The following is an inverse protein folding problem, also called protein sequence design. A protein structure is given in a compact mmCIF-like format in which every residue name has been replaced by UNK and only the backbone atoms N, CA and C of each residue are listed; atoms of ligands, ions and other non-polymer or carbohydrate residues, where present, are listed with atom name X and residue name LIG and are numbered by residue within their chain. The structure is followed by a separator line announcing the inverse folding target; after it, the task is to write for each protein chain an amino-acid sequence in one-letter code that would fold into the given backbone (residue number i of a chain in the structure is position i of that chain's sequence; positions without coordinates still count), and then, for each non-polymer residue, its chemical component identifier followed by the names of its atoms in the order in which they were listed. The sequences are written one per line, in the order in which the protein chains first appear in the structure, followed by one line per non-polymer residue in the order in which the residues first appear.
data_IF_417667517455
#
_entry.id   IF_417667517455
#
_cell.length_a   1.000
_cell.length_b   1.000
_cell.length_c   1.000
_cell.angle_alpha   90.00
_cell.angle_beta   90.00
_cell.angle_gamma   90.00
#
_symmetry.space_group_name_H-M   'P 1'
#
loop_
_entity.id
_entity.type
_entity.pdbx_description
1 polymer ?
#
# COMPACT_ATOMS: atom_id res chain seq x y z
N UNK A 1 -18.98 -1.57 0.56
CA UNK A 1 -17.40 -1.74 0.40
C UNK A 1 -16.74 -0.86 0.28
N UNK A 2 -16.92 0.43 -0.82
CA UNK A 2 -15.96 1.35 -1.21
C UNK A 2 -16.12 2.05 0.08
N UNK A 3 -16.50 2.72 0.60
CA UNK A 3 -16.67 4.06 1.36
C UNK A 3 -15.75 3.93 2.54
N UNK A 4 -15.11 2.03 3.42
CA UNK A 4 -14.29 2.49 4.52
C UNK A 4 -12.67 2.25 3.45
N UNK A 5 -12.63 2.11 2.47
CA UNK A 5 -11.63 2.29 1.51
C UNK A 5 -10.54 3.16 1.46
N UNK A 6 -11.64 4.21 0.61
CA UNK A 6 -11.74 5.25 0.53
C UNK A 6 -11.39 6.28 1.88
N UNK A 7 -11.82 5.92 3.37
CA UNK A 7 -11.69 6.26 4.33
C UNK A 7 -10.44 6.15 4.98
N UNK A 8 -10.45 4.94 4.56
CA UNK A 8 -8.36 4.23 5.28
C UNK A 8 -7.53 5.10 4.28
N UNK A 9 -7.67 5.32 2.90
CA UNK A 9 -7.04 5.94 2.01
C UNK A 9 -6.19 7.03 2.77
N UNK A 10 -7.66 7.96 3.33
CA UNK A 10 -7.40 9.60 3.92
C UNK A 10 -6.51 9.41 4.74
N UNK A 11 -6.91 8.25 6.05
CA UNK A 11 -6.07 8.29 7.38
C UNK A 11 -4.79 7.91 6.57
N UNK A 12 -4.53 6.88 5.97
CA UNK A 12 -2.93 6.70 5.66
C UNK A 12 -1.88 8.02 4.61
N UNK A 13 -3.30 8.40 3.77
CA UNK A 13 -2.11 9.39 2.72
C UNK A 13 -1.74 10.91 4.15
N UNK A 14 -2.74 11.11 5.12
CA UNK A 14 -2.01 11.85 6.38
C UNK A 14 -0.81 11.41 7.03
N UNK A 15 -1.06 10.08 7.57
CA UNK A 15 -0.07 9.20 8.41
C UNK A 15 1.52 9.33 6.87
N UNK A 16 1.69 9.01 5.95
CA UNK A 16 2.27 9.30 4.74
C UNK A 16 2.69 10.58 4.50
N UNK A 17 1.99 11.80 5.10
CA UNK A 17 2.79 13.25 5.55
C UNK A 17 3.71 13.08 6.27
N UNK A 18 2.82 12.51 7.51
CA UNK A 18 4.00 12.94 9.14
C UNK A 18 4.97 11.23 9.31
N UNK A 19 5.13 9.89 8.44
CA UNK A 19 5.72 9.62 8.35
C UNK A 19 6.23 8.87 7.08
N UNK A 20 6.59 9.95 6.38
CA UNK A 20 7.13 9.14 4.67
C UNK A 20 8.08 7.89 4.44
N UNK A 21 8.69 7.81 5.25
CA UNK A 21 9.63 6.49 5.35
C UNK A 21 8.77 5.18 5.90
N UNK A 22 8.02 4.89 6.41
CA UNK A 22 7.08 4.19 6.84
C UNK A 22 6.54 3.26 5.89
N UNK A 23 7.21 2.07 5.72
CA UNK A 23 6.72 0.64 4.35
C UNK A 23 5.43 0.49 4.51
N UNK A 24 5.31 0.50 5.92
CA UNK A 24 3.55 0.10 6.66
C UNK A 24 2.22 0.63 5.81
N UNK A 25 2.48 2.15 5.67
CA UNK A 25 1.77 3.18 5.07
C UNK A 25 1.34 2.79 3.80
N UNK A 26 2.74 2.30 2.96
CA UNK A 26 2.58 2.64 1.71
C UNK A 26 1.79 0.69 0.97
N UNK A 27 2.05 -0.40 2.05
CA UNK A 27 1.35 -1.30 1.93
C UNK A 27 -0.13 -1.44 2.30
N UNK A 28 -0.85 -0.58 3.19
CA UNK A 28 -1.90 -0.70 3.29
C UNK A 28 -2.75 0.46 1.91
N UNK A 29 -1.83 1.44 1.63
CA UNK A 29 -2.14 2.46 1.12
C UNK A 29 -2.31 1.05 -0.82
N UNK A 30 -1.78 0.34 -0.96
CA UNK A 30 -1.29 -0.68 -1.90
C UNK A 30 -2.92 -1.39 -1.80
N UNK A 31 -3.07 -2.24 -0.94
CA UNK A 31 -3.94 -2.99 -0.16
C UNK A 31 -5.57 -2.17 -0.64
N UNK A 32 -5.55 -0.90 -0.20
CA UNK A 32 -6.99 -0.08 -0.26
C UNK A 32 -7.02 0.45 -1.35
N UNK A 33 -6.36 0.60 -2.70
CA UNK A 33 -6.32 0.97 -3.98
C UNK A 33 -6.85 -0.19 -5.08
N UNK A 34 -6.16 -1.79 -4.42
CA UNK A 34 -6.56 -2.67 -5.22
C UNK A 34 -8.15 -3.05 -5.02
N UNK A 35 -8.32 -2.97 -3.78
CA UNK A 35 -9.82 -3.75 -3.75
C UNK A 35 -10.56 -2.12 -4.14
N UNK A 36 -10.22 -1.12 -4.55
CA UNK A 36 -11.12 -0.30 -5.30
C UNK A 36 -10.62 -0.30 -6.53
N UNK A 37 -10.17 -1.17 -7.14
CA UNK A 37 -9.64 -1.28 -8.73
C UNK A 37 -8.85 -0.95 -9.19
N UNK A 38 -8.32 0.03 -8.77
CA UNK A 38 -7.08 0.97 -9.23
C UNK A 38 -5.77 0.82 -8.99
N UNK A 39 -5.30 -0.72 -9.96
CA UNK A 39 -4.91 -1.35 -10.19
C UNK A 39 -3.01 -0.58 -10.13
N UNK A 40 -3.04 0.56 -11.03
CA UNK A 40 -2.22 1.62 -11.29
C UNK A 40 -1.65 2.19 -9.61
N UNK A 41 -2.53 2.46 -9.04
CA UNK A 41 -2.10 2.88 -7.89
C UNK A 41 -1.34 1.73 -6.97
N UNK A 42 -1.96 0.87 -6.72
CA UNK A 42 -1.57 -0.54 -5.89
C UNK A 42 -0.67 -0.52 -6.17
N UNK A 43 -0.07 -1.12 -7.52
CA UNK A 43 1.23 -1.22 -8.04
C UNK A 43 2.30 -0.61 -7.44
N UNK A 44 1.89 1.19 -7.48
CA UNK A 44 3.27 1.84 -6.88
C UNK A 44 2.97 1.82 -5.81
N UNK A 45 2.23 2.09 -5.04
CA UNK A 45 2.41 1.76 -3.23
C UNK A 45 2.59 0.49 -2.67
N UNK A 46 2.70 -0.85 -3.80
CA UNK A 46 3.25 -1.83 -2.73
C UNK A 46 4.98 -1.62 -3.79
N UNK A 47 5.17 -1.53 -4.86
CA UNK A 47 6.49 -0.98 -5.19
C UNK A 47 7.60 -0.19 -4.27
N UNK A 48 6.70 0.82 -3.85
CA UNK A 48 7.32 1.71 -2.74
C UNK A 48 7.41 1.31 -0.96
N UNK A 49 6.18 0.02 -0.92
CA UNK A 49 6.18 -0.56 0.52
C UNK A 49 7.57 -1.47 0.51
N UNK A 50 7.55 -2.05 -0.48
CA UNK A 50 8.24 -3.19 -0.42
C UNK A 50 10.00 -2.65 -0.60
N UNK A 51 10.02 -1.53 -1.60
CA UNK A 51 11.16 -0.59 -1.52
C UNK A 51 11.73 -0.20 -0.19
N UNK A 52 10.93 0.77 0.82
CA UNK A 52 11.62 0.89 1.92
C UNK A 52 11.49 -0.02 3.25
N UNK A 53 10.95 -1.03 2.81
CA UNK A 53 11.12 -2.19 3.84
C UNK A 53 11.67 -3.41 3.79
N UNK A 54 12.50 -3.27 2.98
CA UNK A 54 14.13 -3.99 2.81
C UNK A 54 14.26 -5.36 3.15
N UNK A 55 13.07 -5.82 2.92
CA UNK A 55 13.37 -7.70 3.13
C UNK A 55 12.64 -7.98 4.68
N UNK A 56 12.17 -6.55 5.68
CA UNK A 56 12.05 -6.98 6.63
C UNK A 56 11.26 -7.38 7.31
N UNK A 57 9.75 -6.94 6.87
CA UNK A 57 8.26 -6.78 6.72
C UNK A 57 7.70 -8.11 6.48
N UNK A 58 6.63 -8.74 7.52
CA UNK A 58 5.93 -9.80 7.29
C UNK A 58 4.78 -9.70 6.56
N UNK A 59 4.43 -8.99 5.60
CA UNK A 59 3.51 -8.47 4.61
C UNK A 59 4.23 -8.85 3.24
N UNK A 60 5.65 -8.54 3.22
CA UNK A 60 6.51 -7.90 1.97
C UNK A 60 6.11 -9.48 1.18
N UNK A 61 6.27 -10.60 1.52
CA UNK A 61 5.88 -11.64 0.24
C UNK A 61 4.30 -11.60 0.15
N UNK A 62 3.33 -11.05 0.58
CA UNK A 62 1.81 -10.42 0.31
C UNK A 62 2.25 -9.83 -0.86
N UNK A 63 2.96 -8.82 -0.48
CA UNK A 63 2.88 -7.17 -1.64
C UNK A 63 3.54 -7.86 -2.71
N UNK A 64 4.70 -8.18 -2.77
CA UNK A 64 5.49 -9.08 -3.91
C UNK A 64 4.52 -9.70 -4.94
N UNK A 65 3.78 -11.13 -4.29
CA UNK A 65 3.04 -11.90 -5.05
C UNK A 65 1.50 -11.10 -5.99
N UNK A 66 1.63 -9.65 -5.07
CA UNK A 66 0.40 -8.79 -5.54
C UNK A 66 0.31 -8.06 -6.54
N UNK A 67 1.90 -7.51 -6.57
CA UNK A 67 2.97 -6.66 -7.76
C UNK A 67 2.84 -7.52 -8.84
N UNK A 68 3.35 -9.12 -8.78
CA UNK A 68 3.02 -9.97 -10.19
C UNK A 68 1.92 -9.93 -10.77
N UNK A 69 0.33 -9.89 -10.50
CA UNK A 69 -1.24 -10.00 -10.57
C UNK A 69 -1.25 -8.73 -10.91
N UNK A 70 -0.38 -7.57 -10.55
CA UNK A 70 -1.22 -6.26 -10.86
C UNK A 70 -0.95 -5.34 -12.29
#
# INVERSE_FOLDING_TARGET
MGRQYRESIRYLEEARRLIPNNPDVYYYLGRNWEALGDRRKAFENYKTAVELSGGKRPWELDARERLKRL
#
